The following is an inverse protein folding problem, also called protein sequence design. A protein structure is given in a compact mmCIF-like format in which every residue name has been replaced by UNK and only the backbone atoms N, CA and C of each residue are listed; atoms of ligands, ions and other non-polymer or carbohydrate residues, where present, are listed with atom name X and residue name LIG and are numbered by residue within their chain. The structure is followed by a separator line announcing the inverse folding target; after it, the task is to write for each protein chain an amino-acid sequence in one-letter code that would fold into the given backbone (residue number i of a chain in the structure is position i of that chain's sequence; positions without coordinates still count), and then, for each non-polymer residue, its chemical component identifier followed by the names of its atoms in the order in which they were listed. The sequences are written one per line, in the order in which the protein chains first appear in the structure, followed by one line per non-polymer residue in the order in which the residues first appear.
data_IF_360624200472
#
_entry.id   IF_360624200472
#
_cell.length_a   1.000
_cell.length_b   1.000
_cell.length_c   1.000
_cell.angle_alpha   90.00
_cell.angle_beta   90.00
_cell.angle_gamma   90.00
#
_symmetry.space_group_name_H-M   'P 1'
#
loop_
_entity.id
_entity.type
_entity.pdbx_description
1 polymer ?
#
# COMPACT_ATOMS: atom_id res chain seq x y z
N UNK A 1 5.79 47.41 -21.59
CA UNK A 1 5.46 46.10 -21.85
C UNK A 1 6.09 45.26 -20.74
N UNK A 2 5.31 44.94 -19.38
CA UNK A 2 5.85 44.07 -18.49
C UNK A 2 4.44 43.02 -18.87
N UNK A 3 5.26 41.47 -19.31
CA UNK A 3 4.52 40.25 -19.48
C UNK A 3 3.62 39.90 -18.32
N UNK A 4 2.31 39.44 -18.36
CA UNK A 4 1.06 38.88 -17.67
C UNK A 4 1.73 37.58 -16.72
N UNK A 5 1.99 37.58 -15.45
CA UNK A 5 1.82 36.13 -14.91
C UNK A 5 3.07 35.45 -14.68
N UNK A 6 3.63 35.54 -13.54
CA UNK A 6 4.63 34.50 -12.97
C UNK A 6 4.08 34.71 -11.69
N UNK A 7 2.95 33.86 -11.17
CA UNK A 7 2.07 34.17 -9.83
C UNK A 7 2.60 33.06 -8.77
N UNK A 8 3.24 31.74 -9.11
CA UNK A 8 4.05 30.92 -8.66
C UNK A 8 5.29 30.73 -8.42
N UNK A 9 5.92 31.70 -7.74
CA UNK A 9 7.33 30.91 -7.15
C UNK A 9 6.94 29.62 -6.54
N UNK A 10 7.41 28.61 -7.19
CA UNK A 10 7.60 27.13 -6.87
C UNK A 10 9.27 26.42 -6.88
N UNK A 11 9.96 27.59 -7.34
CA UNK A 11 11.00 27.10 -7.67
C UNK A 11 12.26 27.62 -6.53
N UNK A 12 12.05 26.99 -5.45
CA UNK A 12 13.50 27.32 -4.15
C UNK A 12 14.01 26.18 -4.44
N UNK A 13 15.28 26.42 -5.80
CA UNK A 13 16.07 25.46 -5.64
C UNK A 13 16.90 25.16 -3.92
N UNK A 14 16.34 24.00 -3.23
CA UNK A 14 16.99 23.34 -2.02
C UNK A 14 16.42 22.76 -1.13
N UNK A 15 15.03 22.75 -1.72
CA UNK A 15 13.84 22.11 -0.50
C UNK A 15 13.26 20.27 -1.55
N UNK A 16 13.81 19.33 -0.88
CA UNK A 16 13.72 17.89 -2.10
C UNK A 16 11.85 18.23 -2.34
N UNK A 17 11.69 17.88 -3.26
CA UNK A 17 10.39 17.77 -3.14
C UNK A 17 9.78 16.12 -2.21
N UNK A 18 8.57 16.62 -1.89
CA UNK A 18 7.98 15.05 -0.73
C UNK A 18 7.51 13.92 -1.96
N UNK A 19 8.46 13.05 -2.23
CA UNK A 19 8.04 11.66 -2.68
C UNK A 19 7.33 11.25 -2.02
N UNK A 20 5.78 11.83 -1.90
CA UNK A 20 4.81 10.53 -1.64
C UNK A 20 5.19 9.38 -1.64
N UNK A 21 5.29 8.60 -1.23
CA UNK A 21 6.19 7.08 -1.18
C UNK A 21 5.03 6.55 -2.41
N UNK A 22 5.81 6.15 -3.71
CA UNK A 22 4.62 5.29 -4.46
C UNK A 22 4.06 4.53 -4.42
N UNK A 23 2.95 4.42 -4.01
CA UNK A 23 1.52 3.36 -3.84
C UNK A 23 1.52 3.05 -5.38
N UNK A 24 1.46 3.30 -6.52
CA UNK A 24 1.75 2.98 -7.66
C UNK A 24 2.64 1.95 -8.40
N UNK A 25 3.83 2.38 -7.52
CA UNK A 25 4.68 1.54 -8.28
C UNK A 25 4.42 -0.43 -7.45
N UNK A 26 4.18 -0.05 -5.84
CA UNK A 26 3.77 -1.43 -5.59
C UNK A 26 2.42 -1.98 -6.00
N UNK A 27 1.18 -1.34 -6.21
CA UNK A 27 -0.20 -1.56 -6.55
C UNK A 27 -0.26 -3.50 -6.92
N UNK A 28 0.12 -3.30 -7.95
CA UNK A 28 0.61 -4.83 -8.72
C UNK A 28 0.85 -5.64 -7.85
N UNK A 29 1.77 -5.59 -6.91
CA UNK A 29 2.18 -6.75 -5.60
C UNK A 29 1.04 -7.16 -5.07
N UNK A 30 0.59 -5.67 -4.09
CA UNK A 30 -0.59 -5.84 -3.47
C UNK A 30 -1.66 -6.19 -3.82
N UNK A 31 -2.03 -5.85 -5.23
CA UNK A 31 -3.29 -6.86 -5.76
C UNK A 31 -3.30 -8.04 -5.94
N UNK A 32 -2.20 -9.04 -6.37
CA UNK A 32 -2.15 -10.16 -6.53
C UNK A 32 -2.16 -10.66 -4.82
N UNK A 33 -1.33 -10.58 -4.08
CA UNK A 33 -1.47 -10.71 -2.39
C UNK A 33 -2.96 -10.93 -2.18
N UNK A 34 -4.00 -9.60 -2.45
CA UNK A 34 -5.31 -9.17 -2.16
C UNK A 34 -5.97 -10.70 -2.89
N UNK A 35 -6.00 -10.82 -3.87
CA UNK A 35 -6.53 -12.03 -4.27
C UNK A 35 -6.11 -13.27 -3.64
N UNK A 36 -5.06 -13.31 -3.88
CA UNK A 36 -4.81 -14.94 -2.65
C UNK A 36 -5.34 -14.94 -1.35
N UNK A 37 -5.67 -13.28 -1.13
CA UNK A 37 -5.89 -13.94 0.65
C UNK A 37 -7.66 -13.98 0.39
N UNK A 38 -8.14 -13.19 -0.42
CA UNK A 38 -9.36 -13.65 -1.08
C UNK A 38 -10.27 -14.74 -1.26
N UNK A 39 -8.96 -15.31 -2.14
CA UNK A 39 -9.46 -17.15 -2.70
C UNK A 39 -9.14 -17.73 -1.11
N UNK A 40 -7.91 -17.65 -0.62
CA UNK A 40 -7.77 -18.42 0.43
C UNK A 40 -8.92 -18.42 1.67
N UNK A 41 -9.69 -17.35 1.85
CA UNK A 41 -10.40 -16.74 3.12
C UNK A 41 -11.87 -17.11 2.89
N UNK A 42 -11.86 -17.88 1.10
CA UNK A 42 -13.29 -18.67 0.53
C UNK A 42 -13.88 -19.94 1.02
N UNK A 43 -11.95 -20.68 0.87
CA UNK A 43 -12.21 -21.64 1.40
C UNK A 43 -12.41 -22.61 2.89
N UNK A 44 -13.58 -22.80 2.84
CA UNK A 44 -14.12 -23.74 4.35
C UNK A 44 -12.78 -24.33 5.09
N UNK A 45 -12.58 -24.15 6.07
CA UNK A 45 -11.60 -24.62 6.84
C UNK A 45 -10.55 -23.97 7.04
N UNK A 46 -9.59 -23.53 5.88
CA UNK A 46 -8.66 -22.93 5.76
C UNK A 46 -7.63 -22.90 6.23
N UNK A 47 -7.81 -22.52 7.97
CA UNK A 47 -7.32 -22.12 9.05
C UNK A 47 -6.93 -23.07 9.60
N UNK A 48 -7.25 -24.83 9.34
CA UNK A 48 -6.66 -25.91 9.44
C UNK A 48 -5.81 -26.39 8.57
N UNK A 49 -6.08 -26.07 7.62
CA UNK A 49 -4.82 -25.97 6.45
C UNK A 49 -3.35 -26.55 6.65
N UNK A 50 -2.80 -27.41 6.89
CA UNK A 50 -1.17 -27.19 6.81
C UNK A 50 -0.28 -25.83 6.00
N UNK A 51 -1.32 -26.31 4.49
CA UNK A 51 -0.43 -24.81 3.88
C UNK A 51 -0.08 -23.15 3.80
N UNK A 52 -1.73 -23.44 4.63
CA UNK A 52 -1.70 -21.95 5.29
C UNK A 52 -1.67 -21.60 6.83
N UNK A 53 -1.21 -22.83 7.78
CA UNK A 53 -0.84 -22.54 9.35
C UNK A 53 -0.22 -21.06 10.01
N UNK A 54 1.07 -20.89 9.13
CA UNK A 54 1.99 -19.77 9.14
C UNK A 54 1.16 -18.45 9.21
N UNK A 55 -0.12 -18.57 7.81
CA UNK A 55 -0.62 -17.33 7.95
C UNK A 55 -2.30 -17.44 9.21
N UNK A 56 -2.65 -17.89 9.15
CA UNK A 56 -3.29 -18.62 10.45
C UNK A 56 -2.48 -17.95 11.74
N UNK A 57 -1.52 -18.87 11.66
CA UNK A 57 -0.77 -17.89 13.39
C UNK A 57 -0.61 -16.77 13.84
N UNK A 58 -0.24 -16.08 12.96
CA UNK A 58 -0.28 -14.35 12.25
C UNK A 58 -1.20 -13.76 12.50
N UNK A 59 -2.71 -14.19 11.70
CA UNK A 59 -4.01 -13.56 12.05
C UNK A 59 -4.31 -12.94 13.81
N UNK A 60 -3.92 -13.52 14.44
CA UNK A 60 -4.49 -13.35 15.83
C UNK A 60 -4.16 -12.49 16.18
N UNK A 61 -2.68 -12.08 15.85
CA UNK A 61 -2.33 -10.89 16.48
C UNK A 61 -2.99 -9.35 16.14
N UNK A 62 -4.51 -9.21 16.85
CA UNK A 62 -4.64 -7.92 16.62
C UNK A 62 -3.93 -6.79 17.17
N UNK A 63 -2.82 -6.22 16.20
CA UNK A 63 -2.44 -5.14 15.88
C UNK A 63 -3.63 -3.62 16.16
N UNK A 64 -3.32 -3.03 17.14
CA UNK A 64 -4.74 -2.10 17.12
C UNK A 64 -4.05 -1.35 15.89
N UNK A 65 -4.54 -0.73 14.95
CA UNK A 65 -4.21 0.10 14.13
C UNK A 65 -4.97 1.10 14.66
N UNK A 66 -4.77 2.11 15.72
CA UNK A 66 -5.55 3.38 15.99
C UNK A 66 -4.66 4.49 14.73
#
# INVERSE_FOLDING_TARGET
MRGSGEIFGTRQSGLPEFQVADIIEDFPILEEARKVASYISSIEGWQEDPEWRMIALHLEKKEHLD
#
